data_IF_029106142563
#
_entry.id   IF_029106142563
#
_cell.length_a   1.000
_cell.length_b   1.000
_cell.length_c   1.000
_cell.angle_alpha   90.00
_cell.angle_beta   90.00
_cell.angle_gamma   90.00
#
_symmetry.space_group_name_H-M   'P 1'
#
loop_
_entity.id
_entity.type
_entity.pdbx_description
1 polymer ?
#
# COMPACT_ATOMS: atom_id res chain seq x y z
N UNK A 1 14.07 23.25 14.51
CA UNK A 1 13.40 22.38 13.25
C UNK A 1 14.22 22.15 12.04
N UNK A 2 14.33 21.04 11.40
CA UNK A 2 15.02 20.31 10.63
C UNK A 2 16.33 19.52 11.55
N UNK A 3 15.67 18.68 12.16
CA UNK A 3 16.74 17.81 12.72
C UNK A 3 16.52 16.01 12.41
N UNK A 4 15.83 15.79 10.91
CA UNK A 4 15.17 14.50 10.41
C UNK A 4 15.49 14.43 8.60
N UNK A 5 16.03 13.38 8.32
CA UNK A 5 15.91 12.64 7.16
C UNK A 5 15.40 13.41 6.13
N UNK A 6 16.11 13.80 5.22
CA UNK A 6 14.87 14.85 4.42
C UNK A 6 14.46 13.80 3.16
N UNK A 7 14.60 13.03 3.05
CA UNK A 7 13.85 11.77 2.06
C UNK A 7 12.29 11.21 2.57
N UNK A 8 12.32 11.01 3.96
CA UNK A 8 11.09 10.34 4.60
C UNK A 8 10.12 12.25 4.22
N UNK A 9 10.63 13.10 4.29
CA UNK A 9 10.19 14.35 4.79
C UNK A 9 9.37 13.89 3.24
N UNK A 10 10.13 13.45 1.87
CA UNK A 10 9.90 14.02 0.22
C UNK A 10 9.07 12.69 -0.27
N UNK A 11 9.03 11.26 -0.28
CA UNK A 11 8.42 10.18 -0.35
C UNK A 11 7.29 9.91 -0.62
N UNK A 12 6.86 9.88 -1.25
CA UNK A 12 5.40 9.91 -1.83
C UNK A 12 4.65 10.96 -1.51
N UNK A 13 4.91 12.39 -2.17
CA UNK A 13 4.09 13.25 -2.03
C UNK A 13 3.77 13.86 -3.16
N UNK A 14 4.18 13.23 -4.45
CA UNK A 14 3.66 13.27 -5.80
C UNK A 14 1.87 13.52 -5.44
N UNK A 15 1.27 14.15 -6.21
CA UNK A 15 0.05 13.81 -6.60
C UNK A 15 -0.50 13.03 -7.43
N UNK A 16 -1.40 11.74 -7.33
CA UNK A 16 -2.18 11.26 -8.10
C UNK A 16 -2.99 11.90 -8.96
N UNK A 17 -3.01 11.59 -10.36
CA UNK A 17 -4.15 11.89 -11.22
C UNK A 17 -5.31 11.82 -11.04
N UNK A 18 -6.32 12.68 -11.21
CA UNK A 18 -7.68 12.58 -10.85
C UNK A 18 -8.75 11.33 -11.48
N UNK A 19 -8.14 10.90 -12.30
CA UNK A 19 -8.69 10.25 -13.66
C UNK A 19 -8.27 8.58 -13.28
N UNK A 20 -7.62 8.30 -12.58
CA UNK A 20 -7.04 7.03 -12.47
C UNK A 20 -7.71 6.15 -12.13
N UNK A 21 -8.21 5.01 -12.81
CA UNK A 21 -8.72 3.92 -12.52
C UNK A 21 -8.11 3.13 -10.95
N UNK A 22 -9.68 2.17 -10.39
CA UNK A 22 -9.10 1.78 -9.61
C UNK A 22 -7.73 0.76 -9.51
N UNK A 23 -7.71 -0.24 -10.55
CA UNK A 23 -6.61 -0.63 -11.23
C UNK A 23 -5.39 -0.32 -11.05
N UNK A 24 -5.51 1.08 -11.83
CA UNK A 24 -4.11 2.18 -11.92
C UNK A 24 -3.66 2.48 -10.53
N UNK A 25 -4.95 2.45 -9.72
CA UNK A 25 -4.34 3.34 -7.98
C UNK A 25 -4.06 2.36 -7.54
N UNK A 26 -4.11 0.66 -7.35
CA UNK A 26 -3.94 -0.77 -7.07
C UNK A 26 -2.60 -1.22 -7.49
N UNK A 27 -2.43 -0.88 -8.56
CA UNK A 27 -0.99 -1.33 -9.38
C UNK A 27 0.46 -0.27 -8.72
N UNK A 28 -0.25 1.15 -8.63
CA UNK A 28 0.80 2.30 -8.27
C UNK A 28 0.96 1.66 -6.85
N UNK A 29 -0.19 1.61 -5.66
CA UNK A 29 -0.12 1.51 -4.41
C UNK A 29 1.06 -0.02 -4.33
N UNK A 30 0.70 -1.14 -4.97
CA UNK A 30 1.63 -2.13 -4.90
C UNK A 30 3.35 -1.74 -4.50
N UNK A 31 2.99 -0.72 -6.38
CA UNK A 31 4.48 -0.72 -6.56
C UNK A 31 5.43 0.12 -5.41
N UNK A 32 4.43 0.89 -4.70
CA UNK A 32 5.02 2.04 -4.04
C UNK A 32 5.15 2.18 -2.38
N UNK A 33 4.02 0.85 -2.43
CA UNK A 33 4.26 0.02 -0.67
C UNK A 33 5.38 -0.78 -0.75
N UNK A 34 5.89 -1.54 -2.19
CA UNK A 34 7.52 -2.12 -2.21
C UNK A 34 8.51 -1.35 -1.40
N UNK A 35 8.44 -0.17 -2.49
CA UNK A 35 9.24 0.93 -2.50
C UNK A 35 9.64 1.27 -0.86
N UNK A 36 8.14 1.58 -0.42
CA UNK A 36 8.56 2.00 1.34
C UNK A 36 8.95 0.71 2.14
N UNK A 37 8.35 -0.52 1.85
CA UNK A 37 9.30 -1.61 2.67
C UNK A 37 10.57 -1.69 2.59
N UNK A 38 11.07 -1.62 1.20
CA UNK A 38 12.39 -1.28 1.64
C UNK A 38 12.96 -0.02 2.05
N UNK A 39 12.60 1.10 1.84
CA UNK A 39 13.35 1.86 2.82
C UNK A 39 13.11 1.88 3.81
N UNK A 40 11.80 1.42 4.76
CA UNK A 40 11.55 1.24 5.90
C UNK A 40 12.37 -0.01 6.83
N UNK A 41 12.75 -1.23 6.28
CA UNK A 41 13.62 -2.20 6.40
C UNK A 41 15.25 -1.17 6.26
N UNK A 42 15.70 -0.69 5.06
CA UNK A 42 17.10 0.18 5.56
C UNK A 42 17.18 0.80 6.32
N UNK A 43 16.03 1.10 6.70
CA UNK A 43 15.88 2.48 7.66
C UNK A 43 16.35 1.56 9.42
N UNK A 44 15.62 0.39 9.46
CA UNK A 44 15.03 -0.02 10.49
C UNK A 44 17.16 -0.60 11.02
N UNK A 45 17.79 -0.91 10.15
CA UNK A 45 18.91 -1.38 10.33
C UNK A 45 19.87 -0.33 10.44
N UNK A 46 19.80 0.75 10.33
CA UNK A 46 20.68 2.01 10.93
C UNK A 46 20.48 2.21 12.07
N UNK A 47 21.81 2.83 12.52
CA UNK A 47 21.82 2.96 14.47
C UNK A 47 21.59 4.07 14.39
N UNK A 48 20.84 5.30 13.79
CA UNK A 48 20.26 6.73 13.64
C UNK A 48 19.12 6.67 14.78
N UNK A 49 19.15 7.91 15.35
CA UNK A 49 18.20 7.69 16.46
C UNK A 49 16.45 8.12 15.82
N UNK A 50 16.58 8.83 14.79
CA UNK A 50 15.28 8.72 14.41
C UNK A 50 14.87 8.00 13.25
N UNK A 51 15.14 6.87 12.78
CA UNK A 51 15.15 5.64 11.95
C UNK A 51 13.25 5.63 12.12
N UNK A 52 12.72 5.52 13.40
CA UNK A 52 10.87 4.83 13.83
C UNK A 52 10.44 6.34 12.96
N UNK A 53 10.88 7.42 13.21
CA UNK A 53 10.38 8.79 12.94
C UNK A 53 10.12 8.95 11.16
N UNK A 54 11.39 8.32 10.58
CA UNK A 54 11.65 8.29 9.59
C UNK A 54 10.30 7.49 8.48
N UNK A 55 10.75 6.07 9.12
CA UNK A 55 9.62 4.90 8.78
C UNK A 55 8.20 5.43 8.78
N UNK A 56 7.81 6.02 10.15
CA UNK A 56 6.39 6.55 10.36
C UNK A 56 6.03 7.77 9.70
N UNK A 57 6.88 8.23 9.28
CA UNK A 57 6.52 9.83 8.45
C UNK A 57 6.45 9.02 7.08
N UNK A 58 7.23 8.41 6.15
CA UNK A 58 7.30 8.15 4.75
C UNK A 58 6.12 7.16 4.58
N UNK A 59 5.49 6.51 5.53
CA UNK A 59 4.35 5.76 5.72
C UNK A 59 3.26 6.52 5.80
N UNK A 60 3.23 7.28 6.29
CA UNK A 60 1.96 8.62 6.60
C UNK A 60 1.75 9.24 4.85
N UNK A 61 2.87 9.20 4.80
CA UNK A 61 3.10 10.13 2.76
C UNK A 61 2.24 9.22 1.91
N UNK A 62 2.71 7.41 2.29
CA UNK A 62 1.94 6.60 1.14
C UNK A 62 0.62 6.52 1.49
N UNK A 63 0.10 6.47 2.57
CA UNK A 63 -1.18 6.50 3.04
C UNK A 63 -2.13 7.92 2.30
N UNK A 64 -1.46 9.00 3.02
CA UNK A 64 -2.08 10.02 2.51
C UNK A 64 -2.26 10.52 0.80
N UNK A 65 -1.47 9.42 0.37
CA UNK A 65 -1.10 9.78 -1.05
C UNK A 65 -2.12 8.77 -1.99
N UNK A 66 -2.70 7.79 -1.29
CA UNK A 66 -4.37 6.65 -2.07
C UNK A 66 -4.87 7.03 -0.83
N UNK A 67 -5.47 7.36 0.35
CA UNK A 67 -6.68 7.15 0.74
C UNK A 67 -6.61 8.82 1.40
N UNK A 68 -7.96 8.91 2.08
CA UNK A 68 -8.30 9.94 2.86
C UNK A 68 -7.60 10.69 4.15
N UNK A 69 -7.56 11.82 4.18
CA UNK A 69 -6.79 12.54 5.31
C UNK A 69 -6.97 12.01 6.65
N UNK A 70 -8.03 11.45 7.16
CA UNK A 70 -8.37 11.15 8.57
C UNK A 70 -8.56 9.34 8.17
N UNK A 71 -7.99 8.82 7.33
CA UNK A 71 -8.09 7.26 7.55
C UNK A 71 -6.93 6.58 8.59
N UNK A 72 -7.97 6.35 9.84
CA UNK A 72 -7.09 5.14 10.34
C UNK A 72 -6.55 3.51 9.81
N UNK A 73 -5.38 3.38 9.90
CA UNK A 73 -4.60 2.24 9.85
C UNK A 73 -4.47 1.51 10.60
N UNK A 74 -4.03 0.52 10.60
CA UNK A 74 -3.37 -0.65 11.92
C UNK A 74 -1.71 -0.56 11.87
N UNK A 75 -1.23 -0.94 12.59
CA UNK A 75 0.12 -0.94 13.13
C UNK A 75 0.95 -1.24 11.79
N UNK A 76 2.13 -0.40 11.87
CA UNK A 76 3.20 -0.25 10.69
C UNK A 76 3.60 -2.26 10.98
N UNK A 77 3.62 -2.69 9.78
CA UNK A 77 4.78 -3.86 9.61
C UNK A 77 5.45 -4.17 8.05
N UNK A 78 6.60 -3.91 8.56
CA UNK A 78 7.64 -4.26 6.96
C UNK A 78 9.03 -4.96 7.64
N UNK A 79 9.58 -5.73 6.00
CA UNK A 79 10.21 -6.64 6.73
C UNK A 79 11.18 -6.88 4.95
N UNK A 80 12.35 -7.61 5.31
CA UNK A 80 13.44 -7.69 4.06
C UNK A 80 12.86 -8.89 3.01
N UNK A 81 11.80 -9.42 3.34
CA UNK A 81 10.64 -10.27 2.18
C UNK A 81 9.69 -8.96 2.10
N UNK A 82 9.98 -8.55 0.83
CA UNK A 82 8.97 -7.67 0.42
C UNK A 82 8.15 -8.30 -0.59
N UNK A 83 6.53 -7.49 -0.99
CA UNK A 83 6.11 -8.51 -2.39
C UNK A 83 6.67 -7.40 -3.70
N UNK A 84 7.49 -7.97 -4.50
CA UNK A 84 7.81 -7.09 -5.79
C UNK A 84 6.35 -7.05 -6.51
N UNK A 85 6.11 -6.03 -7.51
CA UNK A 85 4.82 -6.01 -8.46
C UNK A 85 4.69 -7.18 -9.53
N UNK A 86 5.61 -7.58 -9.89
CA UNK A 86 6.06 -8.64 -11.00
C UNK A 86 5.38 -9.98 -10.13
N UNK A 87 5.13 -10.03 -9.53
CA UNK A 87 4.75 -11.38 -8.87
C UNK A 87 3.30 -11.27 -7.98
N UNK A 88 2.53 -10.65 -8.55
CA UNK A 88 0.97 -9.70 -8.42
C UNK A 88 0.98 -10.07 -9.68
N UNK A 89 -0.73 -11.06 -10.09
CA UNK A 89 -1.78 -11.60 -11.07
C UNK A 89 -3.09 -10.74 -10.18
N UNK A 90 -3.45 -9.62 -11.62
CA UNK A 90 -4.71 -8.71 -10.99
C UNK A 90 -5.91 -9.84 -11.95
N UNK A 91 -6.74 -10.03 -11.01
CA UNK A 91 -7.75 -11.21 -11.47
C UNK A 91 -9.03 -10.54 -11.96
N UNK A 92 -9.64 -9.64 -11.18
CA UNK A 92 -11.07 -8.95 -11.39
C UNK A 92 -11.48 -7.55 -10.98
N UNK A 93 -11.67 -6.58 -11.65
CA UNK A 93 -12.15 -4.95 -11.13
C UNK A 93 -13.51 -5.50 -11.12
N UNK A 94 -14.22 -4.59 -10.65
CA UNK A 94 -15.94 -4.77 -10.18
C UNK A 94 -15.64 -3.48 -9.62
N UNK A 95 -16.70 -2.12 -10.39
CA UNK A 95 -16.76 -1.07 -10.18
C UNK A 95 -18.40 -0.68 -10.20
N UNK A 96 -19.16 -0.34 -9.46
CA UNK A 96 -20.26 -0.05 -8.75
C UNK A 96 -20.55 1.48 -8.40
N UNK A 97 -21.29 1.76 -9.52
CA UNK A 97 -20.94 3.86 -9.24
C UNK A 97 -19.95 4.15 -8.63
N UNK A 98 -19.90 4.64 -7.41
CA UNK A 98 -18.86 4.98 -6.30
C UNK A 98 -17.72 4.12 -5.71
N UNK A 99 -17.79 2.68 -5.60
CA UNK A 99 -17.66 1.99 -5.19
C UNK A 99 -16.73 0.78 -5.94
N UNK A 100 -15.79 0.63 -6.12
CA UNK A 100 -14.49 -0.41 -6.67
C UNK A 100 -14.16 -1.95 -5.66
N UNK A 101 -13.84 -2.47 -6.47
CA UNK A 101 -13.20 -3.81 -5.89
C UNK A 101 -12.13 -3.89 -6.65
N UNK A 102 -10.95 -4.15 -6.33
CA UNK A 102 -9.75 -5.17 -6.99
C UNK A 102 -8.86 -5.79 -6.53
N UNK A 103 -9.51 -7.03 -6.89
CA UNK A 103 -8.83 -8.74 -6.73
C UNK A 103 -7.73 -9.02 -7.44
N UNK A 104 -6.56 -9.53 -6.41
CA UNK A 104 -5.24 -9.42 -6.83
C UNK A 104 -4.85 -10.58 -6.06
N UNK A 105 -3.44 -11.44 -6.84
CA UNK A 105 -3.20 -12.74 -6.43
C UNK A 105 -1.41 -12.50 -6.28
N UNK A 106 -0.97 -12.53 -5.42
CA UNK A 106 0.54 -11.75 -4.83
C UNK A 106 0.81 -13.92 -4.88
N UNK A 107 1.69 -14.18 -5.31
CA UNK A 107 2.27 -15.58 -5.79
C UNK A 107 3.81 -15.45 -5.12
N UNK A 108 4.67 -16.10 -3.72
CA UNK A 108 5.56 -16.15 -3.58
C UNK A 108 6.76 -16.95 -4.55
N UNK A 109 7.39 -16.41 -5.34
CA UNK A 109 8.50 -16.26 -6.12
C UNK A 109 9.47 -17.73 -5.30
N UNK A 110 9.77 -17.93 -3.90
CA UNK A 110 10.40 -18.78 -3.73
C UNK A 110 9.33 -20.46 -3.45
N UNK A 111 8.20 -20.22 -3.41
CA UNK A 111 7.34 -20.85 -3.15
C UNK A 111 6.06 -21.12 -3.99
N UNK A 112 6.42 -21.62 -5.12
CA UNK A 112 5.09 -21.28 -6.01
C UNK A 112 3.79 -22.19 -5.89
N UNK A 113 3.81 -22.93 -4.60
CA UNK A 113 2.65 -23.69 -4.25
C UNK A 113 2.07 -22.29 -3.01
N UNK A 114 2.27 -21.57 -3.06
CA UNK A 114 1.73 -20.90 -1.78
C UNK A 114 1.86 -18.85 -2.62
N UNK A 115 0.70 -18.72 -2.59
CA UNK A 115 -0.44 -17.67 -3.13
C UNK A 115 -0.87 -16.80 -1.80
N UNK A 116 -1.27 -15.76 -1.87
CA UNK A 116 -2.03 -14.59 -0.77
C UNK A 116 -3.23 -13.82 -2.07
N UNK A 117 -4.24 -14.01 -1.55
CA UNK A 117 -5.56 -13.27 -2.65
C UNK A 117 -5.98 -11.98 -1.69
N UNK A 118 -5.70 -10.82 -2.34
CA UNK A 118 -5.71 -9.74 -1.70
C UNK A 118 -7.29 -9.11 -2.16
N UNK A 119 -7.91 -8.10 -1.77
CA UNK A 119 -8.68 -7.35 -2.42
C UNK A 119 -8.62 -5.97 -1.62
N UNK A 120 -8.34 -4.62 -2.79
CA UNK A 120 -8.45 -3.13 -2.76
C UNK A 120 -9.71 -2.80 -2.50
N UNK A 121 -10.23 -2.08 -1.96
CA UNK A 121 -11.75 -1.25 -2.14
C UNK A 121 -11.19 0.35 -1.87
N UNK A 122 -12.23 0.86 -2.50
CA UNK A 122 -11.91 1.93 -3.07
C UNK A 122 -13.47 2.74 -3.09
N UNK A 123 -13.51 4.10 -2.63
CA UNK A 123 -14.91 4.55 -2.49
C UNK A 123 -14.69 5.89 -3.82
N UNK A 124 -15.08 6.60 -4.40
CA UNK A 124 -15.33 7.66 -5.39
C UNK A 124 -15.73 9.23 -4.49
N UNK A 125 -14.89 9.67 -3.29
CA UNK A 125 -15.26 10.97 -3.12
C UNK A 125 -14.91 12.38 -3.86
N UNK A 126 -15.86 13.10 -4.30
CA UNK A 126 -15.52 14.18 -4.84
C UNK A 126 -14.90 13.58 -6.25
N UNK A 127 -15.38 12.71 -6.95
CA UNK A 127 -15.14 12.26 -8.09
C UNK A 127 -13.81 11.62 -8.62
N UNK A 128 -13.01 11.38 -7.26
CA UNK A 128 -11.55 10.64 -7.60
C UNK A 128 -12.03 9.54 -6.67
N UNK A 129 -10.96 8.14 -7.17
CA UNK A 129 -10.85 7.21 -6.47
C UNK A 129 -9.78 7.18 -5.44
N UNK A 130 -10.66 6.66 -3.94
CA UNK A 130 -9.73 6.80 -2.99
C UNK A 130 -9.40 4.78 -2.60
N UNK A 131 -8.77 4.59 -1.91
CA UNK A 131 -7.92 3.41 -1.29
C UNK A 131 -8.80 3.71 0.08
N UNK A 132 -9.96 2.99 0.10
CA UNK A 132 -10.76 2.71 1.29
C UNK A 132 -10.12 1.67 2.45
N UNK A 133 -9.62 0.23 2.08
CA UNK A 133 -9.88 -1.15 2.77
C UNK A 133 -8.33 -1.58 1.68
N UNK A 134 -7.88 -2.66 2.58
CA UNK A 134 -7.08 -3.67 1.77
C UNK A 134 -7.19 -4.78 2.47
N UNK A 135 -7.81 -6.13 2.10
CA UNK A 135 -7.77 -7.16 2.73
C UNK A 135 -7.31 -8.28 2.20
N UNK A 136 -6.30 -8.97 3.42
CA UNK A 136 -6.53 -10.22 2.98
C UNK A 136 -7.55 -11.25 2.87
N UNK A 137 -7.23 -12.16 1.93
CA UNK A 137 -8.61 -13.11 1.85
C UNK A 137 -8.41 -14.69 2.09
N UNK A 138 -8.59 -15.25 2.92
CA UNK A 138 -7.97 -16.40 3.49
C UNK A 138 -8.82 -18.10 2.97
N UNK A 139 -8.32 -18.70 2.60
CA UNK A 139 -8.89 -20.32 2.04
C UNK A 139 -10.36 -20.70 2.29
N UNK A 140 -10.79 -19.28 3.38
CA UNK A 140 -12.44 -19.24 3.68
C UNK A 140 -13.03 -18.75 3.17
N UNK A 141 -12.46 -17.73 2.57
CA UNK A 141 -13.20 -16.17 1.40
C UNK A 141 -13.40 -15.57 2.68
N UNK A 142 -12.69 -15.59 3.93
CA UNK A 142 -12.82 -14.71 5.12
C UNK A 142 -11.70 -13.46 5.24
N UNK A 143 -12.49 -12.56 5.08
CA UNK A 143 -11.09 -11.30 4.74
C UNK A 143 -10.93 -10.39 6.06
N UNK A 144 -9.77 -10.40 6.31
CA UNK A 144 -8.77 -9.69 7.00
C UNK A 144 -8.36 -8.27 6.86
N UNK A 145 -8.71 -7.63 7.66
CA UNK A 145 -8.11 -6.02 7.42
C UNK A 145 -7.32 -6.01 7.69
N UNK A 146 -6.60 -5.44 6.51
CA UNK A 146 -4.49 -4.97 6.64
C UNK A 146 -4.70 -3.56 6.45
N UNK A 147 -5.51 -2.58 5.94
CA UNK A 147 -5.30 -1.35 5.90
C UNK A 147 -7.04 -0.83 6.28
#
# INVERSE_FOLDING_TARGET
MEKYNIEANTMFKEKLGIDLTPLELTKRFISDYYKWNEYAYRQSETEEEEKDWNIGKSYDNLILKYCVADKKYQGLAYGNDGEPFEDFTFLEETISDNIAIVKVKYQDPKMDFRYSLFEYHFKKPNNRYTLEEKYYVDDENVKHKYL
#
